data_IF_982610580076
#
_entry.id   IF_982610580076
#
_cell.length_a   1.000
_cell.length_b   1.000
_cell.length_c   1.000
_cell.angle_alpha   90.00
_cell.angle_beta   90.00
_cell.angle_gamma   90.00
#
_symmetry.space_group_name_H-M   'P 1'
#
loop_
_entity.id
_entity.type
_entity.pdbx_description
1 polymer ?
#
# COMPACT_ATOMS: atom_id res chain seq x y z
N UNK A 1 -11.70 13.29 11.57
CA UNK A 1 -13.37 13.02 10.77
C UNK A 1 -12.76 10.88 11.66
N UNK A 2 -13.80 10.49 12.20
CA UNK A 2 -13.80 8.88 12.07
C UNK A 2 -14.19 8.26 11.22
N UNK A 3 -14.66 8.76 10.07
CA UNK A 3 -14.79 8.00 8.56
C UNK A 3 -13.60 7.55 8.04
N UNK A 4 -13.64 6.15 7.23
CA UNK A 4 -12.39 5.99 6.48
C UNK A 4 -12.56 6.57 5.44
N UNK A 5 -10.84 6.54 4.78
CA UNK A 5 -11.16 7.54 3.28
C UNK A 5 -9.86 6.48 3.00
N UNK A 6 -9.68 6.63 1.40
CA UNK A 6 -8.48 6.31 1.07
C UNK A 6 -7.93 7.25 0.55
N UNK A 7 -6.05 6.98 0.83
CA UNK A 7 -5.03 7.99 0.12
C UNK A 7 -4.37 6.80 -1.11
N UNK A 8 -4.24 7.81 -2.25
CA UNK A 8 -3.83 7.29 -3.67
C UNK A 8 -2.60 8.17 -3.81
N UNK A 9 -1.16 7.74 -4.16
CA UNK A 9 -0.50 7.73 -5.64
C UNK A 9 -0.90 8.41 -6.57
N UNK A 10 -0.21 9.69 -6.98
CA UNK A 10 -0.68 10.00 -8.48
C UNK A 10 0.05 9.60 -9.64
N UNK A 11 0.99 8.68 -9.47
CA UNK A 11 1.86 8.40 -10.32
C UNK A 11 1.65 7.33 -10.63
N UNK A 12 0.54 6.33 -10.88
CA UNK A 12 0.27 5.16 -10.92
C UNK A 12 -0.85 5.06 -11.78
N UNK A 13 -1.19 4.08 -12.55
CA UNK A 13 -2.36 4.31 -13.51
C UNK A 13 -2.23 2.15 -13.48
N UNK A 14 -3.80 1.96 -12.94
CA UNK A 14 -4.33 0.60 -12.71
C UNK A 14 -5.74 0.52 -13.37
N UNK A 15 -6.27 -1.07 -13.52
CA UNK A 15 -7.48 -1.24 -13.74
C UNK A 15 -7.68 -2.75 -13.01
N UNK A 16 -8.76 -2.32 -12.09
CA UNK A 16 -8.74 -3.20 -11.27
C UNK A 16 -10.58 -3.55 -10.82
N UNK A 17 -11.21 -4.51 -10.87
CA UNK A 17 -12.02 -4.69 -10.20
C UNK A 17 -12.55 -4.46 -8.61
N UNK A 18 -12.69 -3.48 -8.13
CA UNK A 18 -12.81 -3.39 -6.80
C UNK A 18 -14.27 -4.09 -5.65
N UNK A 19 -14.54 -4.12 -6.70
CA UNK A 19 -15.67 -5.64 -5.94
C UNK A 19 -15.15 -6.16 -4.79
N UNK A 20 -14.20 -6.78 -5.25
CA UNK A 20 -13.40 -8.02 -3.81
C UNK A 20 -13.08 -6.78 -2.51
N UNK A 21 -12.57 -5.82 -2.96
CA UNK A 21 -11.67 -5.24 -1.87
C UNK A 21 -13.28 -4.86 -0.83
N UNK A 22 -14.13 -3.93 -2.04
CA UNK A 22 -15.51 -3.18 -1.29
C UNK A 22 -16.26 -3.92 -0.23
N UNK A 23 -16.42 -5.32 -0.73
CA UNK A 23 -16.71 -6.91 0.25
C UNK A 23 -16.51 -7.03 1.29
N UNK A 24 -14.45 -6.85 1.12
CA UNK A 24 -13.60 -7.13 1.89
C UNK A 24 -14.08 -5.93 3.23
N UNK A 25 -14.12 -4.72 3.16
CA UNK A 25 -14.04 -3.59 3.85
C UNK A 25 -15.52 -3.69 4.60
N UNK A 26 -16.55 -3.91 3.94
CA UNK A 26 -18.11 -4.27 4.40
C UNK A 26 -18.02 -4.94 5.29
N UNK A 27 -16.84 -6.64 4.69
CA UNK A 27 -17.49 -7.73 5.66
C UNK A 27 -16.59 -7.60 7.18
N UNK A 28 -15.90 -6.46 6.94
CA UNK A 28 -14.30 -6.44 8.24
C UNK A 28 -14.56 -4.59 8.42
N UNK A 29 -15.19 -3.77 8.59
CA UNK A 29 -15.74 -2.46 8.80
C UNK A 29 -14.91 -1.94 9.75
N UNK A 30 -13.44 -2.71 10.82
CA UNK A 30 -12.19 -2.23 11.21
C UNK A 30 -11.01 -2.80 10.98
N UNK A 31 -11.20 -3.17 9.47
CA UNK A 31 -9.85 -3.55 8.91
C UNK A 31 -9.29 -2.21 8.17
N UNK A 32 -8.18 -2.16 7.83
CA UNK A 32 -7.03 -0.80 6.80
C UNK A 32 -6.90 -2.11 5.65
N UNK A 33 -6.79 -1.58 5.12
CA UNK A 33 -6.40 -2.07 3.42
C UNK A 33 -5.14 -1.48 2.87
N UNK A 34 -4.13 -2.63 1.93
CA UNK A 34 -3.32 -2.24 1.83
C UNK A 34 -3.19 -2.76 0.01
N UNK A 35 -3.37 -2.13 -0.94
CA UNK A 35 -3.43 -2.78 -2.04
C UNK A 35 -1.87 -2.97 -3.02
N UNK A 36 -1.88 -4.09 -3.14
CA UNK A 36 -0.37 -4.68 -3.46
C UNK A 36 -0.50 -6.07 -4.96
N UNK A 37 0.00 -5.72 -5.55
CA UNK A 37 0.80 -6.89 -6.60
C UNK A 37 2.07 -7.52 -6.47
N UNK A 38 1.97 -8.53 -7.33
CA UNK A 38 3.57 -9.49 -7.31
C UNK A 38 4.57 -8.53 -8.14
N UNK A 39 5.35 -7.85 -7.12
CA UNK A 39 6.72 -7.70 -7.20
C UNK A 39 8.00 -8.06 -6.64
N UNK A 40 9.20 -7.17 -6.87
CA UNK A 40 10.38 -7.85 -6.16
C UNK A 40 11.39 -6.83 -5.93
N UNK A 41 11.31 -5.91 -6.94
CA UNK A 41 12.36 -4.28 -7.09
C UNK A 41 12.14 -3.51 -5.75
N UNK A 42 13.09 -3.77 -4.98
CA UNK A 42 13.29 -3.31 -3.64
C UNK A 42 13.28 -1.51 -3.38
N UNK A 43 14.21 -1.22 -4.79
CA UNK A 43 14.55 0.11 -4.86
C UNK A 43 13.91 1.36 -4.77
N UNK A 44 12.44 0.89 -5.48
CA UNK A 44 11.20 1.64 -6.00
C UNK A 44 10.09 1.48 -5.07
N UNK A 45 9.41 0.29 -4.31
CA UNK A 45 8.38 -0.22 -3.70
C UNK A 45 8.79 0.07 -1.98
N UNK A 46 7.34 0.10 -1.04
CA UNK A 46 7.13 -0.43 0.22
C UNK A 46 6.63 -1.94 -0.64
N UNK A 47 6.72 -2.63 0.77
CA UNK A 47 6.15 -3.73 0.99
C UNK A 47 5.25 -4.19 1.66
N UNK A 48 4.32 -4.92 1.73
CA UNK A 48 3.81 -5.37 2.91
C UNK A 48 3.64 -6.89 3.31
N UNK A 49 4.48 -7.32 4.47
CA UNK A 49 4.69 -8.49 4.86
C UNK A 49 3.61 -9.52 5.62
N UNK A 50 3.10 -10.34 5.00
CA UNK A 50 1.78 -10.98 5.35
C UNK A 50 2.37 -12.31 6.72
N UNK A 51 1.50 -12.34 7.34
CA UNK A 51 1.55 -14.11 8.11
C UNK A 51 1.70 -14.87 7.17
N UNK A 52 1.83 -16.19 7.59
CA UNK A 52 1.92 -17.45 6.46
C UNK A 52 0.06 -17.83 5.84
N UNK A 53 0.20 -17.93 5.07
CA UNK A 53 -1.20 -18.00 3.96
C UNK A 53 -2.45 -17.23 4.85
N UNK A 54 -2.00 -16.22 4.88
CA UNK A 54 -2.55 -15.12 5.07
C UNK A 54 -2.98 -13.74 4.35
N UNK A 55 -4.46 -13.18 4.45
CA UNK A 55 -4.00 -11.25 3.93
C UNK A 55 -3.46 -10.68 5.15
N UNK A 56 -3.39 -11.21 6.38
CA UNK A 56 -2.70 -10.08 7.72
C UNK A 56 -1.45 -9.29 7.43
N UNK A 57 -1.54 -8.01 7.54
CA UNK A 57 -0.24 -7.56 7.66
C UNK A 57 0.22 -7.11 9.13
N UNK A 58 1.77 -8.06 8.98
CA UNK A 58 2.61 -7.51 10.33
C UNK A 58 3.54 -6.93 10.50
N UNK A 59 3.90 -6.45 9.32
CA UNK A 59 4.95 -5.20 8.86
C UNK A 59 5.10 -4.81 7.45
N UNK A 60 5.01 -3.30 7.44
CA UNK A 60 5.54 -2.66 6.11
C UNK A 60 7.21 -2.00 5.89
N UNK A 61 7.32 -2.57 5.03
CA UNK A 61 8.92 -1.60 5.01
C UNK A 61 9.25 -1.04 3.63
N UNK A 62 9.99 0.17 3.62
CA UNK A 62 10.59 0.37 2.37
C UNK A 62 11.30 0.50 2.00
N UNK A 63 11.39 0.73 0.44
CA UNK A 63 12.72 -0.36 -0.23
C UNK A 63 13.50 -1.44 0.34
N UNK A 64 13.09 -1.86 0.62
CA UNK A 64 14.29 -3.44 1.50
C UNK A 64 12.70 -4.35 2.20
N UNK A 65 13.04 -5.63 2.06
CA UNK A 65 12.37 -7.13 2.68
C UNK A 65 12.82 -6.93 3.84
N UNK A 66 13.45 -5.77 4.48
CA UNK A 66 13.93 -6.26 5.81
C UNK A 66 14.81 -7.94 6.01
N UNK A 67 14.85 -8.46 5.24
CA UNK A 67 14.87 -9.60 5.77
C UNK A 67 14.22 -10.78 5.57
N UNK A 68 12.70 -10.32 5.17
CA UNK A 68 11.95 -11.31 4.77
C UNK A 68 11.13 -11.33 3.97
N UNK A 69 11.59 -12.22 3.09
CA UNK A 69 10.69 -12.40 1.67
C UNK A 69 9.80 -12.37 1.66
N UNK A 70 9.07 -11.32 0.27
CA UNK A 70 8.13 -10.87 0.19
C UNK A 70 7.83 -10.53 -0.94
N UNK A 71 6.80 -10.15 -2.10
CA UNK A 71 6.46 -9.86 -3.49
C UNK A 71 5.21 -9.38 -3.21
N UNK A 72 4.61 -8.83 -1.98
CA UNK A 72 3.53 -8.20 -2.18
C UNK A 72 4.34 -6.22 -2.16
N UNK A 73 4.42 -5.88 -3.03
CA UNK A 73 4.50 -4.39 -3.34
C UNK A 73 3.39 -3.88 -2.94
N UNK A 74 3.23 -2.50 -2.50
CA UNK A 74 2.70 -1.83 -2.48
C UNK A 74 2.16 -0.98 -4.12
N UNK A 75 0.93 -0.68 -4.43
CA UNK A 75 0.88 0.01 -5.51
C UNK A 75 0.22 1.43 -5.54
N UNK A 76 0.56 1.96 -3.94
CA UNK A 76 0.49 3.52 -3.74
C UNK A 76 -1.13 3.33 -2.93
N UNK A 77 -2.02 2.68 -3.27
CA UNK A 77 -3.63 2.62 -2.79
C UNK A 77 -3.92 2.11 -1.66
N UNK A 78 -4.12 3.02 -0.94
CA UNK A 78 -3.92 2.72 0.62
C UNK A 78 -5.80 3.29 1.58
N UNK A 79 -6.10 2.37 2.04
CA UNK A 79 -7.47 1.99 2.72
C UNK A 79 -7.31 2.49 4.48
N UNK A 80 -7.63 3.56 5.03
CA UNK A 80 -7.99 3.43 6.23
C UNK A 80 -8.95 3.19 6.78
N UNK A 81 -9.44 2.42 7.91
CA UNK A 81 -10.70 2.63 8.21
C UNK A 81 -11.16 3.50 9.29
N UNK A 82 -10.53 3.92 9.65
CA UNK A 82 -10.86 5.20 10.45
C UNK A 82 -9.48 6.24 10.71
N UNK A 83 -10.59 7.69 10.08
CA UNK A 83 -8.98 8.62 9.99
C UNK A 83 -8.71 9.66 11.45
N UNK A 84 -9.22 9.07 12.44
CA UNK A 84 -8.88 9.64 13.76
C UNK A 84 -7.78 8.35 14.12
N UNK A 85 -7.97 7.30 13.95
CA UNK A 85 -6.68 6.48 14.11
C UNK A 85 -5.45 7.04 13.29
N UNK A 86 -6.07 7.12 11.96
CA UNK A 86 -5.02 7.50 10.68
C UNK A 86 -3.81 8.46 11.42
N UNK A 87 -5.12 9.58 12.31
CA UNK A 87 -4.21 10.99 12.63
C UNK A 87 -3.42 10.84 13.69
N UNK A 88 -3.96 9.98 14.35
CA UNK A 88 -2.79 9.81 15.63
C UNK A 88 -1.50 8.73 15.44
N UNK A 89 -2.15 7.92 14.46
CA UNK A 89 -0.75 6.91 14.04
C UNK A 89 0.45 8.03 12.87
N UNK A 90 -0.24 8.81 12.34
CA UNK A 90 0.95 9.75 12.10
C UNK A 90 0.93 10.35 12.35
N UNK A 91 0.64 11.31 13.87
CA UNK A 91 1.64 11.85 14.74
C UNK A 91 2.73 11.08 15.68
N UNK A 92 2.00 9.73 15.82
CA UNK A 92 3.31 8.78 16.26
C UNK A 92 5.11 8.52 15.40
N UNK A 93 4.34 8.52 14.08
CA UNK A 93 5.51 8.17 13.34
C UNK A 93 6.23 9.39 12.99
N UNK A 94 5.45 10.72 13.20
CA UNK A 94 6.37 12.07 12.79
C UNK A 94 6.92 11.98 14.09
N UNK A 95 6.73 11.59 15.62
CA UNK A 95 7.33 12.11 16.82
C UNK A 95 8.83 11.46 16.37
N UNK A 96 9.16 10.45 15.84
CA UNK A 96 10.57 9.51 15.20
C UNK A 96 11.10 10.22 13.94
N UNK A 97 12.40 10.14 14.11
CA UNK A 97 13.07 10.20 12.84
C UNK A 97 12.57 9.39 11.67
N UNK A 98 12.67 10.10 10.24
CA UNK A 98 12.26 9.48 9.00
C UNK A 98 13.44 8.34 8.64
N UNK A 99 12.73 7.35 8.42
CA UNK A 99 13.54 6.74 7.25
C UNK A 99 14.09 6.95 5.85
N UNK A 100 15.09 6.57 5.32
CA UNK A 100 15.58 7.30 4.46
C UNK A 100 15.37 8.71 3.99
N UNK A 101 15.27 9.83 5.17
CA UNK A 101 14.84 10.78 5.20
C UNK A 101 14.04 11.96 4.81
N UNK A 102 12.76 10.42 4.67
CA UNK A 102 11.37 10.67 3.93
C UNK A 102 10.36 9.86 4.97
N UNK A 103 9.17 10.69 5.06
CA UNK A 103 8.26 9.82 5.49
C UNK A 103 6.94 9.51 4.49
N UNK A 104 7.11 7.62 4.57
CA UNK A 104 6.05 6.75 3.57
C UNK A 104 4.65 6.96 4.24
N UNK A 105 4.01 6.85 3.46
CA UNK A 105 2.38 6.35 3.48
C UNK A 105 1.87 4.95 4.63
N UNK A 106 3.27 4.18 3.88
CA UNK A 106 3.32 2.71 4.04
C UNK A 106 3.65 2.73 5.93
N UNK A 107 4.91 3.52 5.84
CA UNK A 107 5.18 3.52 7.06
C UNK A 107 3.70 3.79 8.45
N UNK A 108 2.39 4.15 7.96
CA UNK A 108 1.56 4.72 8.90
C UNK A 108 1.14 3.08 9.51
N UNK A 109 1.15 2.34 8.65
CA UNK A 109 0.59 1.07 8.89
C UNK A 109 1.22 -0.10 10.07
N UNK A 110 2.82 0.36 10.11
CA UNK A 110 3.27 -0.10 10.86
C UNK A 110 2.56 0.79 12.60
N UNK A 111 2.75 1.85 12.92
CA UNK A 111 1.86 2.10 14.04
C UNK A 111 0.80 1.69 13.92
N UNK A 112 -0.58 1.71 13.08
CA UNK A 112 -1.65 1.11 13.23
C UNK A 112 -1.53 -0.18 13.91
N UNK A 113 -0.79 -1.30 13.12
CA UNK A 113 -0.20 -2.61 13.47
C UNK A 113 0.26 -2.91 14.98
N UNK A 114 1.10 -1.97 15.76
CA UNK A 114 1.49 -1.83 16.90
C UNK A 114 0.46 -1.45 18.45
N UNK A 115 -0.24 -0.23 17.57
CA UNK A 115 -1.67 -0.32 18.40
C UNK A 115 -2.41 -1.25 18.22
N UNK A 116 -2.69 -2.60 17.69
CA UNK A 116 -3.31 -3.44 17.59
C UNK A 116 -4.91 -3.40 16.63
N UNK A 117 -4.33 -2.83 15.67
CA UNK A 117 -5.51 -2.19 14.74
C UNK A 117 -4.99 -3.67 13.27
N UNK A 118 -6.35 -4.25 12.73
CA UNK A 118 -5.83 -5.02 12.06
C UNK A 118 -5.45 -3.81 10.34
N UNK A 119 -4.75 -4.81 10.09
CA UNK A 119 -4.17 -4.16 8.72
C UNK A 119 -4.28 -6.00 7.93
N UNK A 120 -4.88 -5.13 6.21
CA UNK A 120 -4.72 -6.72 5.40
C UNK A 120 -4.26 -6.54 4.49
N UNK A 121 -3.82 -6.87 3.09
CA UNK A 121 -3.83 -7.12 1.90
C UNK A 121 -4.70 -6.92 1.23
N UNK A 122 -5.14 -6.36 0.05
CA UNK A 122 -5.77 -6.63 -0.90
C UNK A 122 -5.11 -6.96 -2.52
N UNK A 123 -4.86 -7.86 -3.30
CA UNK A 123 -3.77 -8.29 -3.79
C UNK A 123 -4.61 -8.29 -5.43
N UNK A 124 -3.66 -6.99 -6.34
CA UNK A 124 -4.11 -7.25 -7.72
C UNK A 124 -3.36 -7.87 -8.66
N UNK A 125 -3.61 -8.27 -10.14
CA UNK A 125 -2.89 -8.47 -11.42
C UNK A 125 -1.92 -7.55 -11.85
N UNK A 126 -0.56 -8.19 -11.86
CA UNK A 126 0.84 -7.40 -12.35
C UNK A 126 0.36 -6.51 -13.65
N UNK A 127 -0.08 -7.52 -14.18
CA UNK A 127 -0.57 -6.98 -15.59
C UNK A 127 -1.78 -5.99 -16.03
N UNK A 128 -2.30 -5.74 -14.68
CA UNK A 128 -3.01 -4.35 -14.77
C UNK A 128 -2.97 -3.19 -14.01
N UNK A 129 -1.41 -3.08 -13.78
CA UNK A 129 -0.72 -1.74 -12.98
C UNK A 129 0.62 -1.30 -13.62
N UNK A 130 0.74 -0.46 -14.04
CA UNK A 130 1.64 0.39 -14.43
C UNK A 130 2.22 1.84 -13.77
N UNK A 131 3.37 1.61 -13.72
CA UNK A 131 3.59 2.94 -12.45
C UNK A 131 4.12 4.02 -13.84
N UNK A 132 3.77 5.61 -13.46
CA UNK A 132 4.02 6.24 -14.35
C UNK A 132 4.50 7.71 -13.81
N UNK A 133 5.44 7.06 -12.84
CA UNK A 133 6.18 8.30 -12.01
C UNK A 133 7.50 9.19 -12.56
N UNK A 134 8.05 8.00 -13.65
CA UNK A 134 9.61 8.68 -14.04
C UNK A 134 9.03 9.04 -15.78
N UNK A 135 10.05 9.13 -16.27
CA UNK A 135 9.40 10.10 -18.25
C UNK A 135 9.27 8.59 -18.67
N UNK A 136 10.65 7.69 -18.31
CA UNK A 136 10.74 6.41 -19.17
C UNK A 136 9.52 5.50 -18.64
N UNK A 137 8.88 5.37 -17.52
CA UNK A 137 7.57 4.83 -17.10
C UNK A 137 6.41 5.69 -17.84
N UNK A 138 6.48 6.61 -18.37
CA UNK A 138 5.20 7.62 -18.86
C UNK A 138 5.53 6.85 -20.21
N UNK A 139 6.70 7.25 -21.08
CA UNK A 139 6.94 6.67 -22.46
C UNK A 139 6.25 5.23 -22.48
N UNK A 140 6.88 4.40 -21.77
CA UNK A 140 6.66 2.77 -22.23
C UNK A 140 4.99 2.76 -21.71
N UNK A 141 4.06 2.93 -21.14
CA UNK A 141 3.10 3.23 -20.76
C UNK A 141 2.32 3.78 -22.39
N UNK A 142 2.46 4.97 -22.21
CA UNK A 142 2.38 5.47 -23.34
C UNK A 142 2.10 4.54 -24.83
N UNK A 143 3.48 4.06 -25.22
CA UNK A 143 3.66 3.48 -25.94
C UNK A 143 2.94 2.31 -25.52
N UNK A 144 2.77 1.38 -24.92
CA UNK A 144 1.88 0.32 -25.00
C UNK A 144 0.33 0.51 -24.82
N UNK A 145 -0.06 1.63 -24.90
CA UNK A 145 -2.31 1.80 -24.76
C UNK A 145 -2.10 2.65 -25.81
N UNK A 146 -1.49 3.57 -26.78
CA UNK A 146 -1.53 4.62 -27.44
C UNK A 146 -1.02 4.59 -28.64
N UNK A 147 -0.20 3.70 -29.20
CA UNK A 147 0.19 3.00 -30.39
C UNK A 147 -1.34 2.74 -30.92
N UNK A 148 -1.91 3.18 -31.95
CA UNK A 148 -2.69 2.50 -32.76
C UNK A 148 -2.42 3.10 -34.20
#
# INVERSE_FOLDING_TARGET
>A
SSKPFISVNCDQVFEWDTTSLQKKMKDNPKSSYITVYPHTDTQRHSFAHTKDNTDKVWMCTEKTTAGHPTNNATTGFYHFHNGKVFNESVNKLLSKPPEFGEYYVAAVYNELINDGHDVRIDKIHTKTFWPVGTQHDWQHFTHRHYRR
#
